data_IF_157948709513
#
_entry.id   IF_157948709513
#
_cell.length_a   1.000
_cell.length_b   1.000
_cell.length_c   1.000
_cell.angle_alpha   90.00
_cell.angle_beta   90.00
_cell.angle_gamma   90.00
#
_symmetry.space_group_name_H-M   'P 1'
#
loop_
_entity.id
_entity.type
_entity.pdbx_description
1 polymer ?
#
# COMPACT_ATOMS: atom_id res chain seq x y z
N UNK A 1 -14.31 9.20 16.81
CA UNK A 1 -14.53 9.55 15.30
C UNK A 1 -12.46 9.15 14.68
N UNK A 2 -12.64 8.31 14.16
CA UNK A 2 -11.42 7.48 12.99
C UNK A 2 -11.42 9.04 11.98
N UNK A 3 -9.97 8.81 11.85
CA UNK A 3 -9.54 9.91 10.72
C UNK A 3 -8.51 8.95 9.84
N UNK A 4 -9.09 8.89 8.42
CA UNK A 4 -7.95 8.16 7.78
C UNK A 4 -8.12 8.92 5.94
N UNK A 5 -6.47 8.56 5.28
CA UNK A 5 -6.57 9.14 4.11
C UNK A 5 -6.69 7.44 3.27
N UNK A 6 -6.42 7.53 1.97
CA UNK A 6 -6.34 6.87 1.38
C UNK A 6 -5.31 7.30 0.28
N UNK A 7 -4.45 7.47 -0.16
CA UNK A 7 -3.04 7.61 -0.68
C UNK A 7 -2.77 6.47 -1.98
N UNK A 8 -2.68 6.89 -3.16
CA UNK A 8 -2.62 6.50 -4.08
C UNK A 8 -1.68 6.87 -4.67
N UNK A 9 -0.44 5.63 -5.07
CA UNK A 9 0.89 5.73 -5.61
C UNK A 9 1.09 5.18 -6.92
N UNK A 10 1.37 5.94 -7.80
CA UNK A 10 1.92 4.90 -9.08
C UNK A 10 3.52 4.30 -8.95
N UNK A 11 4.06 3.43 -9.33
CA UNK A 11 5.14 2.82 -10.00
C UNK A 11 5.53 2.50 -11.21
N UNK A 12 6.33 3.27 -12.08
CA UNK A 12 6.43 2.82 -13.30
C UNK A 12 8.06 1.98 -13.20
N UNK A 13 7.59 0.89 -13.35
CA UNK A 13 9.18 -0.31 -13.30
C UNK A 13 9.03 -1.35 -14.03
N UNK A 14 10.07 -1.78 -14.64
CA UNK A 14 10.36 -3.22 -15.28
C UNK A 14 10.40 -4.24 -14.81
N UNK A 15 10.35 -5.42 -14.73
CA UNK A 15 10.55 -6.63 -13.81
C UNK A 15 10.72 -7.80 -14.89
N UNK A 16 11.06 -8.80 -14.45
CA UNK A 16 10.98 -10.34 -14.94
C UNK A 16 10.40 -11.24 -13.81
N UNK A 17 10.01 -12.85 -14.55
CA UNK A 17 9.67 -13.62 -13.23
C UNK A 17 10.49 -15.05 -13.27
N UNK A 18 10.67 -15.79 -13.13
CA UNK A 18 12.28 -16.62 -12.97
C UNK A 18 10.61 -17.90 -13.18
N UNK A 19 10.32 -18.56 -14.34
CA UNK A 19 9.28 -19.86 -14.46
C UNK A 19 10.57 -20.99 -14.70
N UNK A 20 10.48 -22.52 -13.70
CA UNK A 20 11.06 -23.58 -13.97
C UNK A 20 12.22 -23.33 -14.39
N UNK A 21 12.94 -22.41 -13.69
CA UNK A 21 14.45 -22.46 -13.62
C UNK A 21 14.98 -21.04 -14.66
N UNK A 22 13.86 -20.98 -15.50
CA UNK A 22 14.02 -20.23 -16.51
C UNK A 22 14.06 -18.70 -16.60
N UNK A 23 14.58 -17.51 -16.81
CA UNK A 23 14.65 -16.33 -16.81
C UNK A 23 13.58 -15.89 -17.65
N UNK A 24 12.41 -15.25 -17.71
CA UNK A 24 11.40 -14.59 -18.87
C UNK A 24 11.77 -13.46 -19.45
N UNK A 25 11.84 -12.51 -20.06
CA UNK A 25 11.30 -11.49 -20.30
C UNK A 25 11.40 -9.96 -19.47
N UNK A 26 12.35 -9.08 -19.74
CA UNK A 26 11.87 -8.18 -19.09
C UNK A 26 10.52 -7.51 -19.30
N UNK A 27 9.98 -6.52 -18.79
CA UNK A 27 8.35 -6.40 -19.39
C UNK A 27 8.38 -4.86 -18.44
N UNK A 28 7.59 -3.62 -18.95
CA UNK A 28 7.44 -2.63 -18.08
C UNK A 28 5.62 -2.95 -17.64
N UNK A 29 5.94 -2.28 -16.31
CA UNK A 29 4.44 -2.15 -15.83
C UNK A 29 3.92 -0.82 -15.30
N UNK A 30 3.14 -0.20 -15.21
CA UNK A 30 2.48 1.19 -14.40
C UNK A 30 1.63 0.28 -13.30
N UNK A 31 2.50 -0.21 -12.07
CA UNK A 31 1.63 -0.71 -10.48
C UNK A 31 1.14 0.69 -9.97
N UNK A 32 -0.04 -0.16 -9.23
CA UNK A 32 -0.82 1.24 -8.40
C UNK A 32 -0.75 0.58 -7.02
N UNK A 33 -0.55 1.30 -6.12
CA UNK A 33 -0.11 0.88 -4.82
C UNK A 33 -1.59 2.01 -4.32
N UNK A 34 -1.93 1.30 -3.20
CA UNK A 34 -3.22 2.11 -2.40
C UNK A 34 -2.91 2.27 -1.43
N UNK A 35 -2.37 2.84 -0.23
CA UNK A 35 -2.46 2.50 0.94
C UNK A 35 -3.66 3.81 2.02
N UNK A 36 -4.11 3.09 2.95
CA UNK A 36 -4.75 2.88 3.65
C UNK A 36 -4.37 3.23 5.05
N UNK A 37 -4.26 4.66 5.44
CA UNK A 37 -3.46 5.00 7.13
C UNK A 37 -4.42 6.06 7.77
N UNK A 38 -4.54 6.00 8.86
CA UNK A 38 -5.14 6.47 9.93
C UNK A 38 -4.80 6.73 11.07
N UNK A 39 -5.21 7.82 11.87
CA UNK A 39 -4.14 8.83 12.89
C UNK A 39 -5.41 8.16 14.01
N UNK A 40 -5.12 7.95 15.35
CA UNK A 40 -5.80 8.22 16.58
C UNK A 40 -5.97 9.80 17.75
N UNK A 41 -4.96 10.50 17.67
CA UNK A 41 -5.06 11.54 17.93
C UNK A 41 -5.24 12.74 17.35
N UNK A 42 -5.55 13.96 17.94
CA UNK A 42 -6.40 14.91 18.00
C UNK A 42 -5.64 15.77 16.80
N UNK A 43 -4.60 16.16 16.83
CA UNK A 43 -3.60 16.77 15.33
C UNK A 43 -3.43 15.90 13.94
N UNK A 44 -4.82 16.93 13.27
CA UNK A 44 -4.44 15.81 12.06
C UNK A 44 -3.24 16.73 11.24
N UNK A 45 -1.78 15.80 11.16
CA UNK A 45 -1.24 16.38 10.54
C UNK A 45 -1.44 16.65 9.04
N UNK A 46 -0.54 17.46 8.05
CA UNK A 46 -1.49 17.54 6.67
C UNK A 46 -1.30 16.29 6.15
N UNK A 47 -2.07 15.81 5.15
CA UNK A 47 -2.34 15.42 3.93
C UNK A 47 -0.73 14.80 3.88
N UNK A 48 -0.34 15.98 3.39
CA UNK A 48 1.24 16.07 2.45
C UNK A 48 2.31 15.49 2.96
N UNK A 49 2.23 15.05 4.40
CA UNK A 49 2.91 14.63 5.10
C UNK A 49 3.39 12.56 5.26
N UNK A 50 2.27 12.11 5.28
CA UNK A 50 2.46 10.51 4.92
C UNK A 50 1.96 10.30 3.33
N UNK A 51 1.63 11.40 2.59
CA UNK A 51 1.87 11.27 1.61
C UNK A 51 3.77 11.30 0.57
N UNK A 52 4.05 12.29 1.22
CA UNK A 52 5.32 12.24 1.28
C UNK A 52 6.28 11.35 1.45
N UNK A 53 6.48 10.22 2.82
CA UNK A 53 6.95 9.30 3.18
C UNK A 53 6.36 8.22 2.32
N UNK A 54 5.68 7.84 1.86
CA UNK A 54 4.77 6.67 1.23
C UNK A 54 5.44 7.03 -0.27
N UNK A 55 5.38 8.16 -0.45
CA UNK A 55 6.09 8.36 -2.23
C UNK A 55 7.80 7.65 -2.54
N UNK A 56 8.54 8.39 -0.99
CA UNK A 56 9.87 8.11 -1.08
C UNK A 56 10.39 6.46 -0.61
N UNK A 57 9.43 5.82 -0.27
CA UNK A 57 9.59 4.09 -0.40
C UNK A 57 9.64 3.87 -1.62
N UNK A 58 8.92 4.47 -2.70
CA UNK A 58 8.95 3.98 -4.26
C UNK A 58 9.95 4.80 -4.96
N UNK A 59 10.55 5.74 -4.75
CA UNK A 59 11.41 6.65 -5.25
C UNK A 59 12.65 5.82 -5.73
N UNK A 60 13.36 4.41 -5.27
CA UNK A 60 14.71 3.93 -5.34
C UNK A 60 14.01 2.97 -6.60
N UNK A 61 12.90 2.28 -6.58
CA UNK A 61 12.58 1.50 -7.42
C UNK A 61 12.12 2.40 -9.25
N UNK A 62 11.73 3.53 -8.98
CA UNK A 62 10.42 4.39 -10.11
C UNK A 62 11.68 4.40 -11.17
N UNK A 63 10.99 4.02 -12.88
CA UNK A 63 11.68 3.62 -13.87
C UNK A 63 12.92 2.78 -13.68
N UNK A 64 13.06 1.94 -12.94
CA UNK A 64 14.18 0.61 -12.82
C UNK A 64 13.85 -0.75 -13.10
N UNK A 65 14.79 -1.68 -13.19
CA UNK A 65 14.15 -2.47 -13.31
C UNK A 65 14.35 -3.44 -12.03
N UNK A 66 12.68 -3.57 -11.45
CA UNK A 66 12.90 -4.32 -9.62
C UNK A 66 14.10 -5.36 -9.44
N UNK A 67 14.21 -5.91 -10.80
CA UNK A 67 14.90 -7.11 -10.26
C UNK A 67 16.23 -6.91 -9.92
N UNK A 68 16.94 -5.76 -10.34
CA UNK A 68 18.63 -5.31 -10.03
C UNK A 68 18.38 -4.74 -8.09
N UNK A 69 17.65 -4.20 -7.63
CA UNK A 69 17.20 -3.57 -6.82
C UNK A 69 16.77 -4.30 -5.57
N UNK A 70 17.32 -3.98 -4.47
CA UNK A 70 17.24 -4.78 -3.17
C UNK A 70 15.76 -4.59 -2.96
N UNK A 71 15.14 -5.64 -2.11
CA UNK A 71 15.26 -7.20 -1.43
C UNK A 71 14.60 -8.38 -3.26
N UNK A 72 14.10 -7.34 -4.00
CA UNK A 72 14.04 -8.16 -5.46
C UNK A 72 15.11 -8.69 -6.60
N UNK A 73 16.18 -8.35 -5.60
CA UNK A 73 17.32 -8.90 -6.48
C UNK A 73 18.09 -10.62 -6.07
N UNK A 74 16.83 -10.63 -4.45
CA UNK A 74 17.26 -11.93 -4.04
C UNK A 74 15.92 -12.34 -4.12
N UNK A 75 14.55 -11.70 -3.82
CA UNK A 75 13.33 -12.48 -4.53
C UNK A 75 12.91 -12.04 -5.45
N UNK A 76 11.81 -13.04 -6.29
CA UNK A 76 10.87 -12.29 -7.83
C UNK A 76 9.66 -11.32 -6.97
N UNK A 77 9.88 -10.35 -7.61
CA UNK A 77 9.32 -9.03 -8.11
C UNK A 77 7.83 -9.43 -8.21
N UNK A 78 6.88 -10.12 -7.77
CA UNK A 78 5.19 -10.32 -8.13
C UNK A 78 4.55 -9.52 -7.21
N UNK A 79 3.22 -9.37 -7.69
CA UNK A 79 2.70 -8.56 -7.35
C UNK A 79 2.25 -8.82 -5.78
N UNK A 80 2.03 -10.05 -5.30
CA UNK A 80 2.21 -10.42 -3.95
C UNK A 80 3.78 -9.52 -2.90
N UNK A 81 4.45 -10.51 -3.62
CA UNK A 81 6.01 -10.01 -2.85
C UNK A 81 6.39 -8.55 -2.98
N UNK A 82 6.05 -7.84 -3.58
CA UNK A 82 6.23 -6.17 -3.88
C UNK A 82 5.02 -5.55 -2.89
N UNK A 83 3.69 -6.01 -2.83
CA UNK A 83 2.91 -5.42 -2.15
C UNK A 83 3.39 -5.28 -0.57
N UNK A 84 3.66 -6.91 -0.19
CA UNK A 84 4.08 -6.97 0.95
C UNK A 84 5.14 -6.63 1.34
N UNK A 85 6.27 -6.18 0.65
CA UNK A 85 7.33 -5.32 0.96
C UNK A 85 6.87 -4.30 1.27
N UNK A 86 6.46 -3.67 0.36
CA UNK A 86 5.83 -2.09 0.32
C UNK A 86 5.10 -1.63 1.66
N UNK A 87 3.77 -3.02 1.74
CA UNK A 87 3.46 -2.31 2.97
C UNK A 87 4.21 -2.30 4.28
N UNK A 88 5.32 -3.45 4.32
CA UNK A 88 6.04 -3.25 6.22
C UNK A 88 6.76 -1.76 5.56
N UNK A 89 7.36 -1.27 4.63
CA UNK A 89 8.12 -0.43 4.41
C UNK A 89 7.33 0.77 4.88
N UNK A 90 6.21 0.74 4.23
CA UNK A 90 5.06 2.36 4.05
C UNK A 90 4.92 2.09 5.64
N UNK A 91 4.55 1.31 6.75
CA UNK A 91 4.01 0.66 8.12
C UNK A 91 5.27 1.71 8.49
N UNK A 92 6.24 1.42 8.46
CA UNK A 92 7.36 1.68 9.18
C UNK A 92 7.68 3.08 8.94
N UNK A 93 7.57 3.90 8.05
CA UNK A 93 7.92 5.24 7.05
C UNK A 93 6.76 6.01 8.15
N UNK A 94 5.62 5.68 8.19
CA UNK A 94 4.59 6.53 8.83
C UNK A 94 4.30 6.71 10.22
N UNK A 95 4.36 5.59 11.00
CA UNK A 95 4.87 5.77 12.05
C UNK A 95 5.38 6.44 13.08
N UNK A 96 6.14 7.08 12.96
CA UNK A 96 6.94 8.42 13.47
C UNK A 96 5.65 9.44 13.09
N UNK A 97 5.19 9.72 12.49
CA UNK A 97 3.91 10.88 12.76
C UNK A 97 3.00 10.35 13.09
N UNK A 98 2.62 9.25 14.14
CA UNK A 98 1.46 8.91 15.06
C UNK A 98 0.36 8.48 13.01
N UNK A 99 0.51 7.54 12.25
CA UNK A 99 -0.06 7.04 11.44
C UNK A 99 0.48 5.49 11.10
N UNK A 100 -0.73 5.13 11.21
CA UNK A 100 -0.98 3.84 11.30
C UNK A 100 -1.42 2.79 9.74
N UNK A 101 -0.54 2.19 8.97
CA UNK A 101 -0.85 1.79 7.92
C UNK A 101 -2.16 0.10 8.09
N UNK A 102 -3.61 0.22 7.64
CA UNK A 102 -4.84 -0.43 7.89
C UNK A 102 -4.56 -1.36 6.83
N UNK A 103 -4.27 -0.82 5.46
CA UNK A 103 -4.79 -1.75 4.07
C UNK A 103 -4.06 -1.50 3.24
N UNK A 104 -3.58 -1.98 2.64
CA UNK A 104 -2.19 -2.02 1.43
C UNK A 104 -2.50 -2.69 0.74
N UNK A 105 -2.70 -2.14 -0.69
CA UNK A 105 -3.33 -3.02 -2.14
C UNK A 105 -2.27 -2.76 -3.57
N UNK A 106 -2.35 -3.72 -3.80
CA UNK A 106 -0.95 -3.52 -5.15
C UNK A 106 -2.10 -3.93 -6.05
N UNK A 107 -1.71 -3.20 -7.60
CA UNK A 107 -2.59 -4.04 -8.74
C UNK A 107 -1.63 -3.74 -9.63
N UNK A 108 -1.46 -4.46 -10.32
CA UNK A 108 -0.02 -4.60 -11.64
C UNK A 108 -1.40 -4.12 -13.17
N UNK A 109 -2.29 -4.32 -13.19
CA UNK A 109 -3.53 -4.30 -14.13
C UNK A 109 -4.53 -3.31 -13.46
N UNK A 110 -5.26 -2.77 -13.94
CA UNK A 110 -6.67 -2.65 -13.71
C UNK A 110 -7.61 -2.81 -13.17
N UNK A 111 -7.49 -4.80 -13.03
CA UNK A 111 -8.89 -5.50 -13.29
C UNK A 111 -8.54 -6.45 -12.20
N UNK A 112 -7.02 -6.53 -11.57
CA UNK A 112 -6.62 -7.34 -10.30
C UNK A 112 -5.98 -6.61 -9.45
N UNK A 113 -6.55 -6.49 -7.90
CA UNK A 113 -5.87 -6.32 -6.56
C UNK A 113 -5.55 -7.17 -5.79
N UNK A 114 -4.18 -7.17 -5.28
CA UNK A 114 -3.69 -8.14 -4.19
C UNK A 114 -3.86 -7.05 -3.26
N UNK A 115 -4.54 -7.83 -1.77
CA UNK A 115 -4.20 -6.87 -0.74
C UNK A 115 -3.98 -7.17 0.44
N UNK A 116 -3.31 -6.86 1.57
CA UNK A 116 -2.74 -6.91 3.08
C UNK A 116 -3.54 -5.97 4.34
N UNK A 117 -3.73 -6.89 5.34
CA UNK A 117 -4.24 -5.97 6.11
C UNK A 117 -3.63 -5.80 7.22
N UNK A 118 -3.52 -4.75 8.35
CA UNK A 118 -2.93 -5.20 9.42
C UNK A 118 -3.63 -5.17 10.37
N UNK A 119 -3.29 -5.42 11.75
CA UNK A 119 -3.61 -5.29 13.17
C UNK A 119 -3.73 -3.55 13.53
N UNK A 120 -4.77 -3.75 14.36
CA UNK A 120 -4.60 -2.19 15.19
C UNK A 120 -3.25 -2.07 16.10
N UNK A 121 -2.85 -0.58 16.18
CA UNK A 121 -1.93 -0.24 16.58
C UNK A 121 -2.35 -0.41 18.66
N UNK A 122 -1.02 -1.41 19.14
CA UNK A 122 -1.50 -1.56 20.80
C UNK A 122 -1.93 0.30 21.28
N UNK A 123 -2.93 -0.18 21.98
CA UNK A 123 -3.17 0.72 22.68
C UNK A 123 -4.51 1.63 22.08
N UNK A 124 -4.92 0.90 20.85
CA UNK A 124 -6.25 1.60 20.10
C UNK A 124 -7.78 0.74 21.08
N UNK A 125 -8.00 1.11 21.90
CA UNK A 125 -8.95 0.47 22.41
C UNK A 125 -10.82 0.65 22.09
N UNK A 126 -10.44 0.11 21.12
CA UNK A 126 -11.49 0.22 20.04
C UNK A 126 -12.04 -1.06 19.10
N UNK A 127 -11.82 -1.69 19.48
CA UNK A 127 -12.71 -3.36 18.74
C UNK A 127 -13.63 -2.76 17.51
N UNK A 128 -13.84 -1.54 17.15
CA UNK A 128 -14.71 -1.04 16.40
C UNK A 128 -14.13 0.14 15.43
N UNK A 129 -12.60 0.56 15.67
CA UNK A 129 -12.68 2.12 14.82
C UNK A 129 -11.98 0.68 13.94
N UNK A 130 -10.92 -0.25 13.85
CA UNK A 130 -10.79 -0.33 12.77
C UNK A 130 -11.63 -1.27 11.70
N UNK A 131 -12.78 -1.82 11.98
CA UNK A 131 -13.89 -2.03 11.57
C UNK A 131 -14.92 -0.82 11.15
N UNK A 132 -14.75 0.60 11.63
CA UNK A 132 -15.19 1.58 11.11
C UNK A 132 -14.38 1.99 9.45
N UNK A 133 -12.69 1.89 9.72
CA UNK A 133 -12.53 2.53 8.45
C UNK A 133 -12.74 1.38 7.59
N UNK A 134 -12.33 -0.10 7.97
CA UNK A 134 -13.22 -1.35 6.77
C UNK A 134 -14.60 -0.91 5.99
N UNK A 135 -15.42 -0.71 6.81
CA UNK A 135 -16.33 -0.30 6.87
C UNK A 135 -16.80 1.32 5.93
N UNK A 136 -16.00 2.25 6.40
CA UNK A 136 -15.95 3.33 5.48
C UNK A 136 -15.57 2.85 4.41
N UNK A 137 -14.35 2.26 3.76
CA UNK A 137 -13.73 1.82 2.77
C UNK A 137 -14.66 1.02 1.61
N UNK A 138 -15.24 -0.23 2.38
CA UNK A 138 -16.64 -0.81 1.51
C UNK A 138 -17.49 -0.03 1.08
N UNK A 139 -17.77 1.38 1.83
CA UNK A 139 -18.93 2.32 1.81
C UNK A 139 -18.64 2.69 0.17
N UNK A 140 -17.28 3.14 0.57
CA UNK A 140 -16.53 4.43 -0.73
C UNK A 140 -16.81 3.44 -2.01
N UNK A 141 -16.29 2.35 -1.69
CA UNK A 141 -15.85 1.19 -3.09
C UNK A 141 -17.15 0.48 -3.71
N UNK A 142 -18.43 0.52 -3.19
CA UNK A 142 -19.63 0.03 -3.54
C UNK A 142 -20.69 1.25 -4.09
N UNK A 143 -19.87 2.56 -4.12
CA UNK A 143 -20.73 3.37 -4.39
C UNK A 143 -21.89 4.31 -3.61
N UNK A 144 -22.20 5.57 -3.68
CA UNK A 144 -23.30 5.85 -2.85
C UNK A 144 -24.38 5.61 -3.68
N UNK A 145 -24.80 3.68 -3.97
CA UNK A 145 -25.60 3.45 -3.68
C UNK A 145 -26.91 3.83 -2.94
N UNK A 146 -27.70 4.92 -3.04
CA UNK A 146 -28.97 5.16 -2.09
C UNK A 146 -29.68 3.98 -1.60
N UNK A 147 -29.95 4.27 -0.40
CA UNK A 147 -30.45 3.68 0.31
C UNK A 147 -32.03 3.63 -0.17
N UNK A 148 -32.97 2.87 -0.96
CA UNK A 148 -34.31 3.28 -1.11
C UNK A 148 -34.77 1.73 -0.52
#
# INVERSE_FOLDING_TARGET
>A
MLRYYRIKAYLNASHFVVFDGKKGDVHPHTWEFVATVYTTGDDIIKFTEPEKQIMKVFEPYQNQIMNEHEPFNAIIPSLENMTEYFAKEIAQAVAPMNYHLRRFEGSETPVRTYGVRFPEAEGVDDDRAADEVEIAVSRLEKGFGTEK
#
